data_IF_304651491452
#
_entry.id   IF_304651491452
#
_cell.length_a   1.000
_cell.length_b   1.000
_cell.length_c   1.000
_cell.angle_alpha   90.00
_cell.angle_beta   90.00
_cell.angle_gamma   90.00
#
_symmetry.space_group_name_H-M   'P 1'
#
loop_
_entity.id
_entity.type
_entity.pdbx_description
1 polymer ?
#
# COMPACT_ATOMS: atom_id res chain seq x y z
N UNK A 1 -30.70 -16.95 14.02
CA UNK A 1 -29.39 -17.25 14.37
C UNK A 1 -28.39 -16.46 14.32
N UNK A 2 -28.14 -15.62 15.83
CA UNK A 2 -27.34 -14.33 15.98
C UNK A 2 -25.76 -14.38 15.50
N UNK A 3 -25.54 -13.73 14.13
CA UNK A 3 -23.99 -13.41 13.64
C UNK A 3 -23.49 -12.10 15.30
N UNK A 4 -22.58 -13.11 15.70
CA UNK A 4 -21.69 -11.95 16.22
C UNK A 4 -20.88 -11.30 15.69
N UNK A 5 -21.20 -10.04 15.76
CA UNK A 5 -20.08 -8.99 15.60
C UNK A 5 -18.79 -8.99 16.33
N UNK A 6 -17.71 -9.41 16.08
CA UNK A 6 -16.03 -8.85 16.29
C UNK A 6 -15.54 -8.06 16.10
N UNK A 7 -15.91 -6.97 16.78
CA UNK A 7 -15.06 -5.64 15.82
C UNK A 7 -15.05 -4.72 16.99
N UNK A 8 -14.18 -4.22 17.64
CA UNK A 8 -14.34 -3.16 18.54
C UNK A 8 -14.15 -2.33 17.84
N UNK A 9 -14.71 -0.81 17.98
CA UNK A 9 -14.97 0.28 16.92
C UNK A 9 -13.76 1.24 17.61
N UNK A 10 -13.59 2.14 17.27
CA UNK A 10 -12.81 3.14 17.47
C UNK A 10 -13.06 4.26 18.75
N UNK A 11 -14.21 4.34 18.81
CA UNK A 11 -15.35 5.10 19.55
C UNK A 11 -15.29 3.99 21.07
N UNK A 12 -15.47 2.82 20.77
CA UNK A 12 -15.35 1.71 22.16
C UNK A 12 -14.61 1.92 22.44
N UNK A 13 -13.39 1.75 22.16
CA UNK A 13 -12.05 1.69 22.75
C UNK A 13 -11.48 3.04 23.16
N UNK A 14 -11.90 4.15 22.31
CA UNK A 14 -11.90 5.91 23.38
C UNK A 14 -12.80 5.57 24.77
N UNK A 15 -14.12 4.92 24.41
CA UNK A 15 -15.19 5.57 25.41
C UNK A 15 -14.65 4.66 27.06
N UNK A 16 -14.04 3.21 26.53
CA UNK A 16 -13.03 2.39 28.07
C UNK A 16 -12.22 3.35 28.82
N UNK A 17 -12.16 4.34 27.95
CA UNK A 17 -10.51 5.30 28.59
C UNK A 17 -10.88 6.20 29.50
N UNK A 18 -12.36 6.55 29.63
CA UNK A 18 -12.84 7.73 30.91
C UNK A 18 -14.07 7.62 31.97
N UNK A 19 -14.22 6.65 31.78
CA UNK A 19 -14.93 6.17 33.11
C UNK A 19 -14.23 5.16 33.84
N UNK A 20 -13.62 5.76 35.02
CA UNK A 20 -13.52 5.18 36.53
C UNK A 20 -12.41 5.89 37.41
N UNK A 21 -12.93 6.98 37.85
CA UNK A 21 -13.02 7.90 39.15
C UNK A 21 -13.77 7.07 40.46
N UNK A 22 -13.26 6.51 40.82
CA UNK A 22 -13.55 6.22 42.72
C UNK A 22 -12.55 5.06 43.45
N UNK A 23 -12.14 5.31 43.61
CA UNK A 23 -11.15 4.15 44.41
C UNK A 23 -11.38 3.26 44.89
N UNK A 24 -10.30 1.82 44.47
CA UNK A 24 -10.44 0.79 45.28
C UNK A 24 -9.34 -0.09 45.37
N UNK A 25 -8.36 -0.37 46.09
CA UNK A 25 -7.88 -1.24 46.54
C UNK A 25 -6.71 -2.20 45.30
N UNK A 26 -5.46 -1.90 45.19
CA UNK A 26 -4.05 -2.05 44.27
C UNK A 26 -4.26 -3.70 44.67
N UNK A 27 -4.49 -4.05 43.78
CA UNK A 27 -3.85 -5.36 43.49
C UNK A 27 -2.64 -5.50 43.02
N UNK A 28 -1.54 -5.58 43.18
CA UNK A 28 -0.10 -5.19 42.65
C UNK A 28 -0.10 -6.56 41.22
N UNK A 29 -0.62 -6.47 40.19
CA UNK A 29 -0.16 -7.47 39.13
C UNK A 29 -0.63 -6.77 38.02
N UNK A 30 -0.64 -5.35 37.54
CA UNK A 30 -0.53 -5.13 36.70
C UNK A 30 0.47 -3.46 36.20
N UNK A 31 1.84 -3.99 37.08
CA UNK A 31 2.46 -3.09 36.89
C UNK A 31 3.68 -4.04 36.24
N UNK A 32 3.50 -3.94 34.41
CA UNK A 32 4.11 -4.29 33.30
C UNK A 32 3.98 -4.17 32.05
N UNK A 33 2.97 -3.20 31.52
CA UNK A 33 2.65 -2.22 30.27
C UNK A 33 2.88 -1.23 30.50
N UNK A 34 3.46 0.15 30.80
CA UNK A 34 3.69 0.89 30.32
C UNK A 34 4.57 0.89 28.51
N UNK A 35 3.19 0.89 28.06
CA UNK A 35 3.28 1.28 26.64
C UNK A 35 3.47 2.90 26.48
N UNK A 36 4.08 3.30 26.70
CA UNK A 36 3.95 5.04 26.62
C UNK A 36 5.38 5.57 27.37
N UNK A 37 6.52 5.45 26.67
CA UNK A 37 7.86 5.65 26.53
C UNK A 37 7.90 6.10 25.04
N UNK A 38 7.20 7.94 24.20
CA UNK A 38 7.14 7.69 22.93
C UNK A 38 8.40 7.79 22.82
N UNK A 39 9.20 6.99 21.94
CA UNK A 39 10.38 6.34 21.10
C UNK A 39 10.42 8.04 20.60
N UNK A 40 11.17 8.87 21.18
CA UNK A 40 11.66 9.94 19.63
C UNK A 40 12.69 9.69 18.52
N UNK A 41 13.02 8.50 18.43
CA UNK A 41 13.58 7.33 17.34
C UNK A 41 12.75 5.82 17.25
N UNK A 42 12.47 5.52 15.89
CA UNK A 42 12.17 4.97 15.79
C UNK A 42 12.70 3.73 14.69
N UNK A 43 13.19 2.50 14.86
CA UNK A 43 14.14 2.14 13.62
C UNK A 43 13.02 0.70 12.99
N UNK A 44 12.75 0.26 11.76
CA UNK A 44 11.60 0.13 11.02
C UNK A 44 13.22 -0.76 10.27
N UNK A 45 12.90 -2.12 10.84
CA UNK A 45 13.78 -3.08 9.46
C UNK A 45 13.16 -3.68 8.47
N UNK A 46 13.28 -3.08 7.21
CA UNK A 46 12.45 -3.62 5.85
C UNK A 46 12.52 -4.75 5.25
N UNK A 47 12.20 -5.80 4.63
CA UNK A 47 12.81 -6.07 3.83
C UNK A 47 13.15 -5.20 2.34
N UNK A 48 12.57 -4.45 2.00
CA UNK A 48 12.93 -3.60 0.85
C UNK A 48 14.04 -2.95 1.02
N UNK A 49 14.82 -1.97 1.03
CA UNK A 49 15.48 -0.49 0.59
C UNK A 49 14.96 0.33 -0.15
N UNK A 50 15.11 1.45 0.19
CA UNK A 50 15.56 2.88 -0.51
C UNK A 50 16.53 2.76 -1.58
N UNK A 51 16.38 2.36 -3.17
CA UNK A 51 17.16 2.37 -3.90
C UNK A 51 17.08 3.90 -4.55
N UNK A 52 16.56 5.03 -4.31
CA UNK A 52 16.62 5.92 -5.06
C UNK A 52 16.00 7.11 -4.04
N UNK A 53 16.44 8.31 -4.12
CA UNK A 53 15.69 9.80 -3.70
C UNK A 53 15.00 10.26 -4.94
N UNK A 54 14.92 9.65 -5.17
CA UNK A 54 13.26 9.74 -7.16
C UNK A 54 12.42 9.07 -6.55
N UNK A 55 11.14 10.20 -6.29
CA UNK A 55 10.27 9.75 -5.67
C UNK A 55 9.09 9.08 -6.91
N UNK A 56 9.44 9.34 -8.15
CA UNK A 56 8.84 8.96 -9.47
C UNK A 56 9.64 7.49 -10.24
N UNK A 57 10.94 7.50 -9.84
CA UNK A 57 11.80 6.47 -9.89
C UNK A 57 11.83 5.22 -9.58
N UNK A 58 10.33 4.69 -9.01
CA UNK A 58 10.11 3.36 -8.72
C UNK A 58 8.36 2.68 -8.71
N UNK A 59 8.42 1.59 -9.09
CA UNK A 59 7.11 0.59 -8.61
C UNK A 59 6.96 -0.29 -7.27
N UNK A 60 7.79 0.05 -6.36
CA UNK A 60 7.39 -1.14 -5.07
C UNK A 60 6.44 -0.14 -4.23
N UNK A 61 5.00 -0.65 -3.97
CA UNK A 61 4.23 -0.01 -3.35
C UNK A 61 4.67 -0.08 -1.84
N UNK A 62 5.69 -1.31 -1.47
CA UNK A 62 6.48 -0.84 0.13
C UNK A 62 7.01 0.26 0.22
N UNK A 63 7.58 1.20 -1.12
CA UNK A 63 7.86 2.55 -0.57
C UNK A 63 7.11 3.30 -0.92
N UNK A 64 5.99 3.44 -1.52
CA UNK A 64 5.05 4.56 -1.27
C UNK A 64 4.67 5.18 0.22
N UNK A 65 4.54 4.18 1.44
CA UNK A 65 4.54 4.50 2.56
C UNK A 65 4.89 5.10 3.02
N UNK A 66 6.68 4.52 3.22
CA UNK A 66 7.94 5.80 3.41
C UNK A 66 7.82 7.00 2.68
N UNK A 67 7.38 7.40 1.58
CA UNK A 67 7.91 8.09 0.89
C UNK A 67 6.54 9.48 1.53
N UNK A 68 5.23 9.06 1.60
CA UNK A 68 3.71 9.81 2.34
C UNK A 68 4.58 9.88 3.43
N UNK A 69 5.57 10.06 4.15
CA UNK A 69 6.25 10.97 5.06
C UNK A 69 6.98 12.21 4.83
N UNK A 70 7.59 12.57 3.75
CA UNK A 70 8.48 13.49 3.24
C UNK A 70 7.63 14.01 2.41
N UNK A 71 6.83 13.58 1.28
CA UNK A 71 5.80 13.88 0.05
C UNK A 71 4.52 13.66 0.40
N UNK A 72 3.50 14.20 0.02
CA UNK A 72 2.53 14.46 0.28
C UNK A 72 1.46 14.57 -1.43
N UNK A 73 0.20 13.79 -1.23
CA UNK A 73 -0.32 13.20 -2.47
C UNK A 73 -1.41 15.04 -2.50
N UNK A 74 -2.34 14.69 -3.37
CA UNK A 74 -3.92 15.73 -3.55
C UNK A 74 -5.00 15.19 -2.41
N UNK A 75 -4.86 14.10 -2.62
CA UNK A 75 -5.63 13.08 -1.71
C UNK A 75 -5.39 11.79 -1.68
N UNK A 76 -5.47 10.97 -0.38
CA UNK A 76 -5.17 10.03 0.06
C UNK A 76 -6.47 9.19 -0.06
N UNK A 77 -6.24 7.74 -0.25
CA UNK A 77 -7.62 6.30 0.11
C UNK A 77 -7.37 5.88 1.16
N UNK A 78 -8.22 6.28 2.09
CA UNK A 78 -8.78 6.08 3.69
C UNK A 78 -9.41 4.21 3.93
N UNK A 79 -8.76 3.13 3.51
CA UNK A 79 -8.98 1.72 3.63
C UNK A 79 -10.13 1.16 4.18
N UNK A 80 -10.05 2.12 5.41
CA UNK A 80 -11.34 2.04 6.93
C UNK A 80 -12.79 2.35 6.54
N UNK A 81 -12.64 3.18 5.80
CA UNK A 81 -13.94 4.06 5.30
C UNK A 81 -14.36 3.95 3.80
N UNK A 82 -13.22 3.55 3.16
CA UNK A 82 -13.47 3.13 1.52
C UNK A 82 -13.63 4.21 0.88
N UNK A 83 -13.00 5.46 1.01
CA UNK A 83 -13.11 6.71 0.65
C UNK A 83 -11.88 7.41 0.52
N UNK A 84 -11.88 8.43 -0.50
CA UNK A 84 -10.79 9.47 -0.49
C UNK A 84 -10.96 10.55 0.24
N UNK A 85 -9.77 11.15 0.79
CA UNK A 85 -9.93 11.87 2.02
C UNK A 85 -9.12 13.07 1.34
N UNK A 86 -9.21 13.92 1.63
CA UNK A 86 -8.04 15.49 0.75
C UNK A 86 -7.12 15.33 2.13
N UNK A 87 -5.57 15.72 1.21
CA UNK A 87 -4.47 15.87 1.79
C UNK A 87 -3.91 17.07 1.45
N UNK A 88 -3.35 17.42 0.57
CA UNK A 88 -2.84 18.53 -0.13
C UNK A 88 -4.13 19.75 -1.13
N UNK A 89 -5.09 18.60 -1.36
CA UNK A 89 -6.53 19.15 -1.67
C UNK A 89 -7.44 19.28 -0.34
N UNK A 90 -8.07 19.93 -0.24
CA UNK A 90 -9.56 20.34 0.97
C UNK A 90 -10.72 19.48 0.11
N UNK A 91 -10.42 20.17 -1.35
CA UNK A 91 -11.94 19.12 -1.76
C UNK A 91 -11.71 18.89 -3.55
N UNK A 92 -12.49 18.56 -3.96
CA UNK A 92 -12.46 18.27 -5.23
C UNK A 92 -13.97 18.21 -6.26
N UNK A 93 -13.85 18.35 -7.78
CA UNK A 93 -15.47 17.74 -8.62
C UNK A 93 -14.50 17.26 -9.58
N UNK A 94 -15.89 16.48 -10.03
CA UNK A 94 -15.83 16.09 -11.49
C UNK A 94 -17.16 16.44 -12.21
N UNK A 95 -16.58 16.98 -12.81
CA UNK A 95 -17.35 18.00 -13.92
C UNK A 95 -17.43 17.37 -15.46
N UNK A 96 -18.18 15.89 -15.95
CA UNK A 96 -17.50 15.75 -17.48
C UNK A 96 -15.99 14.56 -17.58
N UNK A 97 -15.41 15.81 -18.52
CA UNK A 97 -13.74 15.30 -19.02
C UNK A 97 -13.16 16.25 -17.92
N UNK A 98 -13.58 16.50 -17.12
CA UNK A 98 -12.89 17.97 -15.83
C UNK A 98 -13.00 17.37 -14.48
N UNK A 99 -11.37 17.45 -14.08
CA UNK A 99 -11.71 17.48 -12.29
C UNK A 99 -11.00 18.84 -12.20
N UNK A 100 -11.87 19.41 -10.91
CA UNK A 100 -11.34 20.74 -10.57
C UNK A 100 -10.89 20.09 -8.92
N UNK A 101 -9.34 20.45 -8.57
CA UNK A 101 -9.18 20.42 -7.58
C UNK A 101 -8.71 21.37 -6.49
N UNK A 102 -9.22 21.89 -5.25
CA UNK A 102 -8.82 23.30 -4.42
C UNK A 102 -8.25 22.90 -3.45
N UNK A 103 -7.12 23.27 -3.56
CA UNK A 103 -5.80 23.53 -2.59
C UNK A 103 -5.80 24.22 -1.13
N UNK A 104 -5.41 23.17 -0.60
CA UNK A 104 -5.89 23.77 1.06
C UNK A 104 -4.19 24.90 0.82
N UNK A 105 -4.89 26.29 1.48
CA UNK A 105 -3.93 27.68 2.05
C UNK A 105 -3.15 26.99 3.28
N UNK A 106 -2.02 27.73 3.09
CA UNK A 106 -1.03 28.15 3.92
C UNK A 106 -0.01 26.72 4.54
N UNK A 107 0.02 25.66 3.06
CA UNK A 107 0.84 24.55 2.98
C UNK A 107 2.34 25.13 2.87
N UNK A 108 3.14 24.91 3.16
CA UNK A 108 4.54 24.64 3.09
C UNK A 108 5.57 23.71 2.65
N UNK A 109 6.08 23.96 1.57
CA UNK A 109 7.11 23.05 1.39
C UNK A 109 7.96 23.11 2.82
N UNK A 110 9.39 22.23 2.95
CA UNK A 110 10.05 21.92 3.85
C UNK A 110 11.42 22.71 3.90
N UNK A 111 11.07 23.36 2.63
CA UNK A 111 12.17 24.93 2.38
C UNK A 111 11.46 25.94 3.02
N UNK A 112 9.99 26.33 3.74
CA UNK A 112 9.47 27.13 3.62
C UNK A 112 8.82 27.56 2.61
N UNK A 113 9.21 27.45 1.26
CA UNK A 113 8.48 27.67 0.51
C UNK A 113 6.77 27.72 0.23
N UNK A 114 5.55 28.41 -0.46
CA UNK A 114 4.55 28.05 -0.52
C UNK A 114 4.58 27.04 -1.53
N UNK A 115 3.22 25.86 -0.76
CA UNK A 115 2.63 25.29 -1.95
C UNK A 115 1.39 25.68 -2.91
N UNK A 116 1.83 25.91 -4.22
CA UNK A 116 0.93 26.11 -5.31
C UNK A 116 0.37 25.59 -5.96
N UNK A 117 -0.74 25.78 -7.17
CA UNK A 117 -1.71 25.09 -7.89
C UNK A 117 -0.22 24.49 -9.33
N UNK A 118 0.29 25.57 -9.62
CA UNK A 118 1.77 25.36 -10.65
C UNK A 118 2.78 24.21 -9.80
N UNK A 119 2.85 23.77 -8.81
CA UNK A 119 3.76 22.93 -8.43
C UNK A 119 3.21 21.53 -8.38
N UNK A 120 1.62 21.54 -8.01
CA UNK A 120 1.10 20.08 -8.81
C UNK A 120 0.76 20.04 -10.44
N UNK A 121 0.69 21.27 -10.99
CA UNK A 121 0.80 21.52 -12.48
C UNK A 121 2.30 20.35 -12.84
N UNK A 122 3.67 21.13 -12.11
CA UNK A 122 4.85 20.53 -12.84
C UNK A 122 4.64 19.29 -11.97
N UNK A 123 4.45 18.79 -11.29
CA UNK A 123 4.57 17.78 -10.20
C UNK A 123 3.87 16.55 -11.67
N UNK A 124 2.77 16.63 -11.96
CA UNK A 124 2.05 15.59 -12.79
C UNK A 124 2.67 15.65 -14.33
N UNK A 125 2.86 17.04 -14.54
CA UNK A 125 3.57 17.23 -16.03
C UNK A 125 4.72 16.27 -16.27
N UNK A 126 5.57 16.58 -14.95
CA UNK A 126 7.13 15.89 -14.74
C UNK A 126 6.58 13.88 -14.84
N UNK A 127 6.01 13.75 -14.32
CA UNK A 127 5.53 12.22 -13.90
C UNK A 127 5.02 11.84 -15.61
N UNK A 128 4.33 12.50 -16.24
CA UNK A 128 3.98 12.15 -17.59
C UNK A 128 4.61 12.20 -18.77
N UNK A 129 5.54 13.16 -18.55
CA UNK A 129 6.91 13.48 -19.61
C UNK A 129 7.98 13.16 -19.18
N UNK A 130 8.49 13.04 -18.18
CA UNK A 130 10.20 12.62 -17.97
C UNK A 130 10.80 11.08 -18.23
N UNK A 131 11.95 10.98 -18.95
CA UNK A 131 12.40 9.96 -19.61
C UNK A 131 12.49 9.01 -17.97
N UNK A 132 12.82 8.95 -16.90
CA UNK A 132 13.34 8.87 -15.32
C UNK A 132 12.00 8.50 -14.73
N UNK A 133 10.53 9.08 -14.94
CA UNK A 133 9.42 8.57 -14.38
C UNK A 133 9.20 6.82 -14.65
N UNK A 134 8.83 6.08 -14.07
CA UNK A 134 7.79 4.60 -13.71
C UNK A 134 6.37 5.21 -13.75
N UNK A 135 6.12 6.55 -13.73
CA UNK A 135 4.48 6.52 -13.26
C UNK A 135 3.54 7.69 -14.46
N UNK A 136 4.05 7.23 -15.67
CA UNK A 136 3.67 7.93 -16.99
C UNK A 136 2.23 7.31 -17.15
N UNK A 137 1.85 6.09 -16.60
CA UNK A 137 0.68 5.48 -17.70
C UNK A 137 -0.59 6.21 -17.04
N UNK A 138 -0.41 6.70 -15.47
CA UNK A 138 -1.82 7.18 -15.11
C UNK A 138 -2.19 8.45 -16.01
N UNK A 139 -1.41 9.55 -16.34
CA UNK A 139 -1.58 10.46 -16.80
C UNK A 139 -1.70 10.40 -18.14
N UNK A 140 -1.25 9.37 -19.04
CA UNK A 140 -1.28 8.92 -20.35
C UNK A 140 -2.69 9.83 -21.32
N UNK A 141 -4.38 9.71 -20.66
CA UNK A 141 -4.71 10.19 -20.67
C UNK A 141 -5.91 11.91 -20.40
N UNK A 142 -4.42 12.63 -19.24
CA UNK A 142 -4.60 14.00 -19.53
C UNK A 142 -4.04 14.82 -20.74
N UNK A 143 -4.90 15.54 -20.99
CA UNK A 143 -4.84 16.81 -21.96
C UNK A 143 -3.92 17.96 -21.66
N UNK A 144 -4.30 18.38 -20.73
CA UNK A 144 -4.13 19.67 -20.02
C UNK A 144 -4.48 19.43 -18.74
N UNK A 145 -3.66 20.72 -17.98
CA UNK A 145 -3.52 20.97 -16.29
C UNK A 145 -3.85 22.72 -16.84
N UNK A 146 -4.45 22.77 -16.36
CA UNK A 146 -4.94 24.55 -15.65
C UNK A 146 -4.57 24.79 -14.43
N UNK A 147 -3.65 26.50 -13.86
CA UNK A 147 -3.61 26.72 -13.00
C UNK A 147 -4.31 28.25 -12.79
N UNK A 148 -5.42 28.36 -12.60
CA UNK A 148 -6.38 29.75 -12.90
C UNK A 148 -5.70 30.57 -12.00
N UNK A 149 -5.31 29.92 -10.93
CA UNK A 149 -4.88 30.43 -9.17
C UNK A 149 -4.16 29.91 -8.80
N UNK A 150 -3.54 30.24 -7.63
CA UNK A 150 -2.71 29.73 -6.71
C UNK A 150 -3.20 28.41 -6.15
N UNK A 151 -4.13 28.29 -5.78
CA UNK A 151 -4.72 27.48 -5.25
C UNK A 151 -5.93 26.38 -6.13
N UNK A 152 -6.29 26.35 -6.95
CA UNK A 152 -7.10 25.52 -8.05
C UNK A 152 -5.91 24.93 -9.02
N UNK A 153 -6.41 23.40 -9.36
CA UNK A 153 -5.86 23.14 -10.15
C UNK A 153 -7.09 22.57 -11.07
N UNK A 154 -7.10 22.19 -12.44
CA UNK A 154 -7.75 21.93 -12.99
C UNK A 154 -7.15 20.70 -14.31
N UNK A 155 -7.73 19.90 -14.26
CA UNK A 155 -6.85 18.07 -14.72
C UNK A 155 -8.19 18.40 -16.11
N UNK A 156 -7.86 17.95 -17.08
CA UNK A 156 -9.05 17.93 -18.38
C UNK A 156 -7.97 16.47 -19.08
N UNK A 157 -9.30 15.99 -19.51
CA UNK A 157 -8.84 14.81 -19.73
C UNK A 157 -9.98 13.85 -21.06
N UNK A 158 -9.15 13.25 -21.79
CA UNK A 158 -9.91 12.99 -23.45
C UNK A 158 -11.14 12.47 -23.02
N UNK A 159 -11.75 11.72 -22.66
CA UNK A 159 -13.13 10.98 -22.20
C UNK A 159 -12.81 11.08 -20.84
N UNK A 160 -14.55 11.58 -20.30
CA UNK A 160 -15.06 11.14 -18.63
C UNK A 160 -13.94 9.86 -17.96
N UNK A 161 -13.91 10.36 -16.84
CA UNK A 161 -12.61 9.21 -16.02
C UNK A 161 -12.95 9.21 -15.04
N UNK A 162 -14.11 8.80 -14.07
CA UNK A 162 -14.08 8.28 -12.68
C UNK A 162 -13.17 7.96 -11.99
N UNK A 163 -12.52 7.11 -12.33
CA UNK A 163 -11.27 6.11 -11.77
C UNK A 163 -10.33 7.01 -11.86
N UNK A 164 -10.06 8.21 -12.21
CA UNK A 164 -8.93 8.76 -12.12
C UNK A 164 -8.36 9.71 -10.40
N UNK A 165 -8.82 9.31 -9.72
CA UNK A 165 -8.84 9.69 -8.40
C UNK A 165 -8.15 8.25 -7.57
N UNK A 166 -8.13 6.85 -8.14
CA UNK A 166 -7.29 5.93 -8.03
C UNK A 166 -6.47 5.49 -8.40
N UNK A 167 -6.71 5.82 -9.75
CA UNK A 167 -5.84 5.61 -10.70
C UNK A 167 -4.17 6.62 -10.57
N UNK A 168 -4.41 8.29 -10.44
CA UNK A 168 -3.25 9.00 -11.19
C UNK A 168 -3.62 9.94 -9.99
N UNK A 169 -4.38 10.19 -8.89
CA UNK A 169 -4.18 10.83 -7.38
C UNK A 169 -3.29 9.70 -6.59
N UNK A 170 -4.13 9.21 -6.13
CA UNK A 170 -3.53 8.16 -4.75
C UNK A 170 -2.25 8.15 -4.75
N UNK A 171 -1.25 7.82 -4.25
CA UNK A 171 -0.06 7.98 -4.17
C UNK A 171 0.97 8.32 -5.20
N UNK A 172 0.54 9.58 -5.92
CA UNK A 172 1.17 10.77 -6.28
C UNK A 172 1.60 11.68 -5.91
N UNK A 173 2.91 12.02 -5.53
CA UNK A 173 3.29 12.84 -4.95
C UNK A 173 3.50 14.37 -5.29
N UNK A 174 3.46 15.55 -5.01
CA UNK A 174 3.60 16.36 -5.10
C UNK A 174 4.92 17.26 -4.77
N UNK A 175 5.88 17.85 -5.56
CA UNK A 175 6.96 18.10 -5.20
C UNK A 175 7.25 19.41 -5.46
N UNK A 176 8.30 20.26 -4.68
CA UNK A 176 8.56 21.88 -5.12
C UNK A 176 9.04 21.78 -6.70
N UNK A 177 8.46 22.51 -7.49
CA UNK A 177 9.12 23.08 -8.64
C UNK A 177 10.33 23.31 -8.51
N UNK A 178 10.30 24.92 -8.24
CA UNK A 178 11.37 25.51 -8.01
C UNK A 178 12.69 24.44 -6.99
N UNK A 179 12.73 23.50 -6.63
CA UNK A 179 13.38 22.42 -6.16
C UNK A 179 14.13 21.91 -7.61
N UNK A 180 13.05 20.93 -7.79
CA UNK A 180 13.29 20.32 -8.90
C UNK A 180 14.61 21.24 -9.81
N UNK A 181 13.80 22.39 -10.58
CA UNK A 181 13.86 22.62 -11.69
C UNK A 181 15.79 23.70 -11.16
N UNK A 182 15.65 24.00 -9.85
CA UNK A 182 17.42 24.24 -9.31
C UNK A 182 18.59 23.21 -9.09
N UNK A 183 17.61 21.91 -9.12
CA UNK A 183 18.47 20.56 -9.05
C UNK A 183 18.63 19.91 -10.80
N UNK A 184 18.05 20.03 -11.40
CA UNK A 184 17.84 20.07 -12.87
C UNK A 184 18.56 18.67 -12.99
N UNK A 185 19.34 18.11 -13.53
CA UNK A 185 19.57 16.67 -13.77
C UNK A 185 20.45 15.90 -12.33
N UNK A 186 20.17 16.53 -11.81
CA UNK A 186 20.92 16.40 -10.10
C UNK A 186 19.66 15.46 -9.19
N UNK A 187 18.59 15.98 -9.67
CA UNK A 187 17.02 15.63 -9.11
C UNK A 187 17.15 13.90 -8.88
N UNK A 188 16.88 13.75 -7.75
CA UNK A 188 17.13 12.02 -7.25
C UNK A 188 18.40 11.68 -6.88
N UNK A 189 19.63 12.47 -6.96
CA UNK A 189 20.66 12.72 -5.89
C UNK A 189 20.72 13.39 -4.38
N UNK A 190 19.73 14.54 -4.68
CA UNK A 190 19.90 15.19 -3.06
C UNK A 190 18.37 15.00 -2.65
N UNK A 191 18.44 15.09 -1.16
CA UNK A 191 16.95 14.66 -0.54
C UNK A 191 15.77 16.04 -0.81
N UNK A 192 14.57 15.04 -1.51
CA UNK A 192 13.20 15.88 -1.98
C UNK A 192 12.68 16.46 -1.08
N UNK A 193 12.25 18.23 -1.63
CA UNK A 193 11.56 19.33 -0.87
C UNK A 193 10.34 18.30 -0.96
N UNK A 194 9.99 18.14 0.19
CA UNK A 194 8.67 17.33 0.05
C UNK A 194 7.61 18.60 1.13
N UNK A 195 6.16 18.17 1.39
CA UNK A 195 5.28 18.87 2.31
C UNK A 195 4.72 18.39 3.23
N UNK A 196 5.56 16.92 3.55
CA UNK A 196 5.33 16.02 4.35
C UNK A 196 5.51 16.37 6.00
N UNK A 197 5.12 15.65 7.07
CA UNK A 197 5.38 15.86 8.35
C UNK A 197 6.95 15.39 8.75
N UNK A 198 7.57 15.09 7.76
CA UNK A 198 9.12 14.77 7.78
C UNK A 198 10.03 15.57 6.83
N UNK A 199 11.29 15.48 7.25
CA UNK A 199 12.45 16.00 5.95
C UNK A 199 13.27 14.60 6.27
N UNK A 200 13.97 14.63 4.76
CA UNK A 200 15.28 13.34 4.75
C UNK A 200 16.58 13.77 5.22
N UNK A 201 17.31 13.12 6.12
CA UNK A 201 18.26 13.91 6.33
C UNK A 201 19.53 13.17 6.72
N UNK A 202 19.51 11.99 5.68
CA UNK A 202 20.45 10.96 4.90
C UNK A 202 20.12 10.35 4.36
N UNK A 203 20.30 9.51 3.44
CA UNK A 203 19.94 8.40 2.87
C UNK A 203 21.67 7.55 2.22
N UNK A 204 21.51 6.17 2.28
CA UNK A 204 22.26 5.56 2.28
C UNK A 204 21.90 4.24 0.72
N UNK A 205 22.09 4.03 -0.07
CA UNK A 205 21.59 3.10 -1.06
C UNK A 205 21.56 1.65 -0.31
N UNK A 206 20.27 1.06 -0.09
CA UNK A 206 20.61 -0.41 0.42
C UNK A 206 21.04 -0.52 1.68
N UNK A 207 21.23 0.81 2.26
CA UNK A 207 21.22 0.88 3.62
C UNK A 207 20.38 1.61 4.48
N UNK A 208 20.50 2.34 5.21
CA UNK A 208 19.72 3.33 5.96
C UNK A 208 19.18 4.69 5.61
N UNK A 209 17.78 4.98 5.73
CA UNK A 209 16.96 6.36 5.12
C UNK A 209 16.91 6.86 6.34
N UNK A 210 17.34 8.09 6.97
CA UNK A 210 16.81 8.42 7.68
C UNK A 210 15.84 9.69 7.69
N UNK A 211 14.68 9.90 8.21
CA UNK A 211 13.87 11.02 7.95
C UNK A 211 13.98 11.35 9.26
N UNK A 212 13.16 13.09 9.77
CA UNK A 212 13.30 13.88 10.86
C UNK A 212 12.44 14.62 10.78
N UNK A 213 11.53 14.83 11.83
CA UNK A 213 9.92 15.29 12.37
C UNK A 213 10.84 16.96 11.70
N UNK A 214 9.51 17.46 11.03
CA UNK A 214 9.49 18.83 9.84
C UNK A 214 8.83 19.73 11.00
N UNK A 215 9.59 20.85 12.00
CA UNK A 215 9.10 21.35 12.96
C UNK A 215 7.72 22.68 12.84
N UNK A 216 7.97 22.56 11.18
CA UNK A 216 7.46 23.70 10.25
C UNK A 216 5.99 22.95 9.35
N UNK A 217 5.68 21.55 9.98
CA UNK A 217 4.60 20.79 9.50
C UNK A 217 3.28 22.14 9.51
N UNK A 218 2.75 22.01 8.21
CA UNK A 218 1.26 22.83 8.28
C UNK A 218 0.26 22.26 8.72
N UNK A 219 0.39 20.43 9.17
CA UNK A 219 -0.74 19.86 9.92
C UNK A 219 -0.06 19.60 11.55
N UNK A 220 -0.82 18.36 12.48
CA UNK A 220 -0.16 17.93 13.10
C UNK A 220 0.92 17.30 13.30
N UNK A 221 1.73 17.80 14.39
CA UNK A 221 2.69 17.31 14.35
C UNK A 221 3.12 15.90 14.67
N UNK A 222 3.38 14.89 14.12
CA UNK A 222 4.02 13.79 14.81
C UNK A 222 4.68 13.71 16.20
N UNK A 223 4.39 12.75 16.82
CA UNK A 223 5.51 12.51 17.97
C UNK A 223 6.25 12.06 17.97
N UNK A 224 6.69 11.04 17.22
CA UNK A 224 8.16 10.66 16.82
C UNK A 224 8.65 11.84 16.05
N UNK A 225 10.02 11.86 16.70
CA UNK A 225 11.24 12.62 15.87
C UNK A 225 12.05 12.18 14.88
N UNK A 226 12.24 11.11 14.97
CA UNK A 226 13.36 10.35 13.62
C UNK A 226 12.92 9.06 13.85
N UNK A 227 12.65 8.23 11.93
CA UNK A 227 12.26 7.27 11.85
C UNK A 227 13.67 6.93 11.07
N UNK A 228 14.01 5.69 10.94
CA UNK A 228 15.55 5.25 10.08
C UNK A 228 14.80 3.81 9.94
N UNK A 229 14.60 4.03 8.42
CA UNK A 229 14.62 2.74 7.48
C UNK A 229 15.79 1.77 7.38
N UNK A 230 15.60 0.73 7.85
CA UNK A 230 16.99 -0.05 7.31
C UNK A 230 16.64 -1.26 6.75
N UNK A 231 17.50 -1.64 5.58
CA UNK A 231 17.24 -2.34 4.83
C UNK A 231 17.69 -4.14 5.63
N UNK A 232 17.12 -4.70 5.48
CA UNK A 232 17.17 -6.26 5.80
C UNK A 232 16.61 -7.22 5.21
N UNK A 233 17.19 -7.94 4.02
CA UNK A 233 16.61 -8.23 2.90
C UNK A 233 16.04 -10.00 3.78
N UNK A 234 16.97 -10.26 4.78
CA UNK A 234 16.52 -11.96 4.86
C UNK A 234 15.11 -11.63 6.42
N UNK A 235 14.17 -12.31 5.98
CA UNK A 235 12.94 -12.81 6.31
C UNK A 235 13.49 -13.04 8.16
N UNK A 236 14.34 -13.91 8.44
CA UNK A 236 14.62 -14.51 10.25
C UNK A 236 15.70 -13.46 10.82
N UNK A 237 16.21 -12.90 10.00
CA UNK A 237 17.29 -11.71 10.31
C UNK A 237 16.57 -10.40 10.75
N UNK A 238 15.06 -9.84 10.34
CA UNK A 238 14.37 -9.16 10.62
C UNK A 238 13.54 -9.50 12.07
N UNK A 239 13.42 -11.09 12.17
CA UNK A 239 13.09 -11.04 13.35
C UNK A 239 13.82 -11.34 14.44
N UNK A 240 15.02 -11.68 14.15
CA UNK A 240 16.18 -11.87 15.00
C UNK A 240 16.36 -10.38 15.47
N UNK A 241 16.29 -9.31 14.74
CA UNK A 241 16.49 -7.99 14.82
C UNK A 241 15.79 -7.13 15.63
N UNK A 242 14.42 -7.43 15.69
CA UNK A 242 13.84 -7.27 16.68
C UNK A 242 13.78 -7.84 17.89
N UNK A 243 13.52 -9.03 18.24
CA UNK A 243 14.08 -9.24 19.72
C UNK A 243 15.26 -8.97 20.48
N UNK A 244 16.65 -9.19 19.70
CA UNK A 244 17.33 -8.72 19.91
C UNK A 244 17.54 -6.61 20.24
N UNK A 245 16.36 -5.98 19.99
CA UNK A 245 15.92 -4.38 20.24
C UNK A 245 17.04 -3.61 19.17
N UNK A 246 17.19 -4.12 18.35
CA UNK A 246 17.66 -3.32 16.91
C UNK A 246 17.12 -2.87 15.98
N UNK A 247 15.96 -3.37 16.41
CA UNK A 247 14.62 -2.66 15.27
C UNK A 247 13.60 -2.76 16.47
N UNK A 248 12.42 -1.65 15.91
CA UNK A 248 11.40 -1.57 17.23
C UNK A 248 10.26 -1.83 15.85
N UNK A 249 10.17 -1.91 14.59
CA UNK A 249 9.16 -2.63 13.61
C UNK A 249 10.10 -3.00 12.94
N UNK A 250 9.51 -4.47 12.44
CA UNK A 250 9.98 -5.40 11.38
C UNK A 250 8.35 -5.17 10.42
N UNK A 251 8.44 -5.74 9.21
CA UNK A 251 7.20 -6.06 8.61
C UNK A 251 8.06 -7.11 7.47
N UNK A 252 6.54 -7.67 6.95
CA UNK A 252 6.57 -9.30 6.29
C UNK A 252 7.45 -10.17 7.12
N UNK A 253 6.83 -10.41 8.02
CA UNK A 253 6.81 -11.71 9.03
C UNK A 253 6.78 -12.53 8.50
N UNK A 254 7.78 -13.84 8.56
CA UNK A 254 7.31 -15.36 7.80
C UNK A 254 6.18 -15.96 8.90
N UNK A 255 5.09 -16.35 8.06
CA UNK A 255 4.21 -16.95 8.13
C UNK A 255 3.91 -18.01 9.43
N UNK A 256 5.17 -18.46 9.77
CA UNK A 256 5.52 -20.41 11.01
C UNK A 256 5.84 -19.46 12.13
N UNK A 257 6.72 -18.14 12.02
CA UNK A 257 7.10 -17.12 12.94
C UNK A 257 5.97 -16.59 13.97
N UNK A 258 4.67 -16.17 13.18
CA UNK A 258 3.73 -15.93 13.71
C UNK A 258 3.24 -16.20 15.09
N UNK A 259 2.91 -17.47 15.58
CA UNK A 259 2.40 -17.89 16.69
C UNK A 259 3.60 -17.97 17.91
N UNK A 260 4.85 -17.98 17.60
CA UNK A 260 5.70 -17.75 18.66
C UNK A 260 6.10 -16.45 19.15
N UNK A 261 5.68 -15.76 17.62
CA UNK A 261 5.76 -14.15 18.25
C UNK A 261 4.71 -13.44 18.97
N UNK A 262 3.55 -14.00 18.80
CA UNK A 262 2.40 -13.24 19.45
C UNK A 262 2.72 -13.99 21.18
N UNK A 263 3.03 -14.76 21.23
CA UNK A 263 3.30 -15.37 22.70
C UNK A 263 4.58 -14.44 22.96
N UNK A 264 5.31 -13.91 22.43
CA UNK A 264 6.73 -13.09 23.28
C UNK A 264 6.19 -11.64 23.81
N UNK A 265 6.42 -11.45 24.79
CA UNK A 265 6.67 -10.69 26.00
C UNK A 265 6.44 -9.13 25.79
N UNK A 266 7.52 -9.18 24.70
CA UNK A 266 7.97 -7.93 24.09
C UNK A 266 7.91 -7.44 22.85
N UNK A 267 6.95 -8.27 22.15
CA UNK A 267 6.54 -8.30 20.90
C UNK A 267 5.40 -8.03 20.17
N UNK A 268 4.62 -7.33 19.76
CA UNK A 268 3.12 -7.03 19.16
C UNK A 268 3.17 -7.67 18.21
N UNK A 269 1.87 -8.78 18.05
CA UNK A 269 2.05 -8.90 15.72
C UNK A 269 0.49 -8.41 15.45
N UNK A 270 0.37 -7.49 14.52
CA UNK A 270 -0.29 -6.54 13.91
C UNK A 270 -0.51 -7.51 12.61
N UNK A 271 -2.20 -7.65 12.69
CA UNK A 271 -2.21 -8.29 11.15
C UNK A 271 -3.36 -7.34 10.63
N UNK A 272 -3.35 -6.90 9.17
CA UNK A 272 -3.98 -6.01 8.62
C UNK A 272 -4.20 -6.38 7.37
N UNK A 273 -5.24 -6.83 6.86
CA UNK A 273 -5.84 -7.26 5.58
C UNK A 273 -5.33 -6.62 4.47
N UNK A 274 -4.21 -7.40 3.24
CA UNK A 274 -3.76 -6.43 2.55
C UNK A 274 -4.46 -6.05 1.42
N UNK A 275 -4.25 -5.40 0.78
CA UNK A 275 -4.60 -5.00 -0.72
C UNK A 275 -4.27 -5.96 -2.02
N UNK A 276 -3.26 -6.93 -1.72
CA UNK A 276 -2.61 -7.72 -2.57
C UNK A 276 -3.31 -8.75 -2.92
N UNK A 277 -3.68 -9.22 -3.90
CA UNK A 277 -4.40 -10.48 -4.41
C UNK A 277 -2.88 -11.25 -4.93
N UNK A 278 -3.32 -12.98 -4.83
CA UNK A 278 -2.68 -14.04 -5.55
C UNK A 278 -3.26 -13.91 -6.85
N UNK A 279 -3.51 -14.54 -7.62
CA UNK A 279 -4.57 -14.74 -8.78
C UNK A 279 -3.04 -14.98 -10.18
N UNK A 280 -3.78 -16.25 -10.84
CA UNK A 280 -3.12 -16.65 -11.79
C UNK A 280 -4.00 -15.96 -13.47
N UNK A 281 -2.91 -15.27 -14.23
CA UNK A 281 -3.45 -14.72 -15.24
C UNK A 281 -3.20 -15.81 -16.61
N UNK A 282 -4.82 -15.93 -17.08
CA UNK A 282 -4.87 -16.76 -18.28
C UNK A 282 -5.43 -15.75 -19.37
N UNK A 283 -4.10 -15.71 -20.05
CA UNK A 283 -3.93 -14.97 -21.56
C UNK A 283 -5.18 -15.03 -22.56
N UNK A 284 -6.56 -14.83 -22.73
CA UNK A 284 -7.26 -15.14 -23.65
C UNK A 284 -6.57 -15.43 -25.24
N UNK A 285 -5.21 -14.43 -25.31
CA UNK A 285 -5.25 -13.94 -26.22
C UNK A 285 -4.22 -15.25 -27.35
N UNK A 286 -4.16 -16.29 -26.29
CA UNK A 286 -3.31 -17.77 -26.62
C UNK A 286 -3.87 -19.00 -26.11
N UNK A 287 -3.74 -19.41 -27.05
CA UNK A 287 -4.04 -21.55 -26.72
C UNK A 287 -3.21 -22.01 -25.85
N UNK A 288 -3.89 -22.73 -24.75
CA UNK A 288 -5.37 -23.10 -24.85
C UNK A 288 -6.50 -21.82 -24.34
N UNK A 289 -5.97 -21.07 -23.78
CA UNK A 289 -6.62 -19.78 -22.98
C UNK A 289 -7.56 -19.05 -23.64
N UNK A 290 -7.84 -19.12 -25.14
CA UNK A 290 -8.63 -18.47 -25.81
C UNK A 290 -10.23 -19.33 -25.51
N UNK A 291 -10.25 -20.48 -25.13
CA UNK A 291 -11.61 -21.35 -24.77
C UNK A 291 -11.69 -20.82 -23.21
N UNK A 292 -13.31 -20.65 -23.55
CA UNK A 292 -13.78 -20.08 -21.83
C UNK A 292 -13.80 -21.79 -21.17
N UNK A 293 -14.07 -22.59 -21.22
CA UNK A 293 -13.82 -23.95 -20.98
C UNK A 293 -13.20 -24.03 -20.44
N UNK A 294 -11.68 -24.01 -20.59
CA UNK A 294 -11.01 -24.34 -20.28
C UNK A 294 -10.32 -23.65 -19.34
N UNK A 295 -10.71 -22.02 -19.01
CA UNK A 295 -10.40 -20.97 -18.27
C UNK A 295 -11.53 -21.32 -16.97
N UNK A 296 -13.11 -21.75 -17.35
CA UNK A 296 -13.59 -22.37 -16.10
C UNK A 296 -13.09 -23.34 -15.94
N UNK A 297 -12.08 -24.49 -16.16
CA UNK A 297 -12.15 -25.38 -15.62
C UNK A 297 -10.70 -25.49 -14.70
N UNK A 298 -10.04 -24.32 -15.45
CA UNK A 298 -8.88 -24.07 -13.96
C UNK A 298 -9.62 -23.52 -13.33
N UNK A 299 -9.73 -22.88 -13.44
CA UNK A 299 -10.63 -22.27 -11.91
C UNK A 299 -11.39 -23.13 -10.80
N UNK A 300 -11.92 -24.14 -11.81
CA UNK A 300 -12.43 -25.35 -10.55
C UNK A 300 -11.84 -26.34 -10.21
N UNK A 301 -10.61 -26.40 -10.94
CA UNK A 301 -9.08 -27.34 -10.32
C UNK A 301 -8.46 -26.87 -9.10
N UNK A 302 -8.21 -25.69 -8.90
CA UNK A 302 -7.64 -24.87 -7.73
C UNK A 302 -8.59 -24.82 -6.36
N UNK A 303 -7.92 -25.53 -5.36
CA UNK A 303 -8.72 -25.37 -4.26
C UNK A 303 -8.13 -24.50 -3.14
N UNK A 304 -8.31 -23.11 -3.42
CA UNK A 304 -7.90 -21.59 -2.59
C UNK A 304 -8.21 -22.04 -1.36
N UNK A 305 -8.79 -22.86 -0.80
CA UNK A 305 -9.35 -22.47 0.72
C UNK A 305 -8.17 -23.64 1.36
N UNK A 306 -7.74 -24.87 0.81
CA UNK A 306 -6.47 -25.46 1.25
C UNK A 306 -5.47 -24.84 1.24
N UNK A 307 -5.10 -24.05 -0.01
CA UNK A 307 -4.00 -23.01 0.21
C UNK A 307 -3.97 -21.79 1.31
N UNK A 308 -4.88 -21.07 1.59
CA UNK A 308 -4.62 -20.56 1.93
C UNK A 308 -4.76 -21.08 3.72
N UNK A 309 -5.30 -22.30 4.27
CA UNK A 309 -5.32 -22.99 4.90
C UNK A 309 -4.10 -23.59 5.25
N UNK A 310 -3.32 -24.10 4.79
CA UNK A 310 -1.97 -25.03 4.71
C UNK A 310 -0.69 -24.48 3.87
N UNK A 311 -0.89 -23.66 3.46
CA UNK A 311 0.56 -22.61 3.23
C UNK A 311 0.94 -21.40 3.77
N UNK A 312 -0.52 -20.83 4.10
CA UNK A 312 -0.34 -19.49 4.54
C UNK A 312 -0.62 -19.38 6.28
N UNK A 313 -1.22 -20.82 6.68
CA UNK A 313 -1.74 -21.04 8.50
C UNK A 313 -3.27 -20.22 8.82
N UNK A 314 -4.01 -20.01 7.48
CA UNK A 314 -5.10 -19.00 7.72
C UNK A 314 -4.99 -17.78 7.83
N UNK A 315 -3.56 -17.29 7.57
CA UNK A 315 -2.76 -15.43 7.68
C UNK A 315 -3.37 -15.14 6.18
N UNK A 316 -4.87 -15.19 5.81
CA UNK A 316 -5.28 -15.08 4.37
C UNK A 316 -6.83 -15.27 4.02
N UNK A 317 -7.00 -15.21 3.33
CA UNK A 317 -8.81 -15.37 3.04
C UNK A 317 -8.71 -15.26 1.34
N UNK A 318 -9.90 -16.00 1.12
CA UNK A 318 -10.08 -16.34 -0.39
C UNK A 318 -10.97 -15.18 -1.10
N UNK A 319 -10.79 -14.73 -2.13
CA UNK A 319 -11.60 -14.13 -2.50
C UNK A 319 -12.69 -14.56 -3.40
N UNK A 320 -13.74 -13.75 -3.50
CA UNK A 320 -14.75 -14.27 -4.65
C UNK A 320 -14.91 -13.64 -6.50
N UNK A 321 -14.30 -12.75 -6.01
CA UNK A 321 -13.78 -11.53 -7.17
C UNK A 321 -12.42 -11.33 -7.59
N UNK A 322 -12.14 -10.19 -8.43
CA UNK A 322 -11.04 -9.77 -8.41
C UNK A 322 -10.14 -8.54 -7.93
N UNK A 323 -11.12 -8.87 -6.53
CA UNK A 323 -10.65 -7.47 -5.92
C UNK A 323 -11.52 -7.80 -4.57
N UNK A 324 -10.17 -7.26 -3.86
CA UNK A 324 -10.95 -7.30 -2.13
C UNK A 324 -12.37 -6.51 -1.58
N UNK A 325 -12.70 -6.88 -0.34
CA UNK A 325 -13.61 -6.54 0.44
C UNK A 325 -12.68 -4.83 0.53
N UNK A 326 -12.04 -4.20 0.70
CA UNK A 326 -11.39 -3.17 0.92
C UNK A 326 -10.65 -2.46 -0.23
N UNK A 327 -11.29 -2.70 -1.52
CA UNK A 327 -10.79 -1.87 -2.86
C UNK A 327 -12.28 -1.70 -3.65
N UNK A 328 -12.10 -0.06 -4.25
CA UNK A 328 -13.15 0.16 -4.55
C UNK A 328 -14.14 -0.21 -5.76
N UNK A 329 -14.96 -0.82 -5.60
CA UNK A 329 -15.80 -2.07 -7.18
C UNK A 329 -15.59 -3.64 -6.40
N UNK A 330 -15.23 -3.74 -5.26
CA UNK A 330 -15.93 -4.86 -4.35
C UNK A 330 -17.40 -5.35 -4.49
N UNK A 331 -17.61 -6.42 -4.67
CA UNK A 331 -19.23 -6.34 -5.18
C UNK A 331 -19.24 -7.77 -3.75
N UNK A 332 -19.96 -7.54 -2.61
CA UNK A 332 -20.06 -9.11 -2.09
C UNK A 332 -21.32 -10.23 -2.64
N UNK A 333 -21.51 -9.75 -3.54
CA UNK A 333 -22.87 -10.82 -4.48
C UNK A 333 -21.84 -11.68 -5.48
N UNK A 334 -20.70 -11.20 -5.31
CA UNK A 334 -19.79 -11.82 -6.66
C UNK A 334 -19.48 -13.56 -5.73
N UNK A 335 -19.45 -14.02 -6.74
CA UNK A 335 -19.43 -15.92 -6.04
C UNK A 335 -18.16 -16.33 -7.49
N UNK A 336 -17.26 -17.15 -6.39
CA UNK A 336 -16.41 -17.50 -7.22
C UNK A 336 -16.87 -19.23 -7.63
N UNK A 337 -15.80 -19.72 -8.24
CA UNK A 337 -16.01 -21.18 -8.50
C UNK A 337 -15.40 -22.02 -7.47
N UNK A 338 -16.45 -22.71 -7.33
CA UNK A 338 -15.86 -23.67 -6.60
C UNK A 338 -14.97 -24.69 -6.47
N UNK A 339 -14.21 -24.85 -6.05
CA UNK A 339 -12.99 -26.68 -6.14
C UNK A 339 -14.06 -27.44 -6.42
N UNK A 340 -13.90 -28.14 -7.89
CA UNK A 340 -14.53 -29.25 -7.86
C UNK A 340 -13.69 -29.73 -9.31
N UNK A 341 -13.22 -30.81 -9.03
CA UNK A 341 -12.01 -31.50 -10.05
C UNK A 341 -12.80 -32.11 -10.75
N UNK A 342 -13.92 -32.63 -10.59
CA UNK A 342 -15.01 -33.44 -11.73
C UNK A 342 -15.57 -32.84 -12.47
N UNK A 343 -16.11 -31.70 -12.76
CA UNK A 343 -16.41 -30.67 -13.47
C UNK A 343 -15.53 -30.03 -14.03
N UNK A 344 -14.15 -29.40 -13.52
CA UNK A 344 -13.05 -28.91 -14.55
C UNK A 344 -12.85 -30.24 -15.32
N UNK A 345 -12.47 -31.88 -15.34
CA UNK A 345 -12.45 -32.80 -16.30
C UNK A 345 -13.75 -32.48 -17.03
N UNK A 346 -14.92 -32.72 -16.82
CA UNK A 346 -15.89 -32.25 -18.18
C UNK A 346 -15.70 -31.20 -18.38
N UNK A 347 -15.56 -30.03 -18.21
CA UNK A 347 -15.07 -28.82 -19.08
C UNK A 347 -13.90 -29.34 -19.88
N UNK A 348 -12.46 -29.65 -19.31
CA UNK A 348 -12.33 -29.61 -20.35
C UNK A 348 -12.03 -30.89 -21.59
N UNK A 349 -13.17 -31.85 -21.29
CA UNK A 349 -13.42 -33.26 -22.12
C UNK A 349 -14.31 -32.42 -22.91
N UNK A 350 -15.30 -31.24 -22.46
CA UNK A 350 -16.35 -30.40 -23.82
C UNK A 350 -15.37 -30.11 -24.41
N UNK A 351 -14.16 -29.04 -24.07
CA UNK A 351 -13.46 -28.41 -24.81
C UNK A 351 -12.28 -28.82 -25.78
N UNK A 352 -12.59 -30.33 -25.64
CA UNK A 352 -11.46 -31.32 -26.71
C UNK A 352 -10.65 -32.06 -26.20
N UNK A 353 -10.41 -31.96 -25.03
CA UNK A 353 -8.93 -32.49 -24.19
C UNK A 353 -9.20 -33.60 -22.99
N UNK A 354 -10.45 -34.65 -23.34
CA UNK A 354 -10.62 -35.55 -22.87
C UNK A 354 -9.58 -36.50 -21.97
N UNK A 355 -8.00 -36.53 -22.76
CA UNK A 355 -7.25 -36.99 -22.13
C UNK A 355 -6.04 -35.90 -20.86
N UNK A 356 -6.70 -34.90 -20.74
CA UNK A 356 -6.02 -33.65 -19.94
C UNK A 356 -5.70 -32.90 -20.82
N UNK A 357 -4.71 -31.73 -20.53
CA UNK A 357 -3.91 -30.64 -21.44
C UNK A 357 -2.66 -30.11 -20.50
N UNK A 358 -1.96 -30.04 -20.86
CA UNK A 358 -0.45 -29.57 -20.80
C UNK A 358 -0.29 -28.02 -20.63
N UNK A 359 0.27 -27.42 -19.76
CA UNK A 359 -0.20 -25.90 -19.61
C UNK A 359 1.70 -25.59 -18.54
N UNK A 360 2.35 -24.42 -19.31
CA UNK A 360 3.12 -23.72 -18.33
C UNK A 360 2.53 -22.86 -17.78
N UNK A 361 3.02 -23.11 -16.47
CA UNK A 361 2.88 -21.96 -15.47
C UNK A 361 4.12 -21.24 -15.01
N UNK A 362 4.05 -20.36 -15.31
CA UNK A 362 5.46 -18.95 -14.94
C UNK A 362 5.29 -18.20 -13.63
N UNK A 363 6.25 -18.07 -12.94
CA UNK A 363 6.28 -17.00 -11.84
C UNK A 363 8.20 -16.30 -11.49
N UNK A 364 7.66 -15.47 -10.33
CA UNK A 364 8.47 -15.32 -10.12
C UNK A 364 9.58 -15.15 -8.61
N UNK A 365 10.05 -16.64 -8.36
CA UNK A 365 10.44 -16.47 -7.27
C UNK A 365 10.97 -15.50 -6.46
N UNK A 366 9.83 -15.80 -4.72
CA UNK A 366 10.91 -15.13 -3.90
C UNK A 366 10.38 -13.32 -4.24
N UNK A 367 9.57 -13.37 -5.21
CA UNK A 367 8.75 -11.84 -5.45
C UNK A 367 7.54 -11.68 -4.45
N UNK A 368 7.05 -13.00 -4.26
CA UNK A 368 5.98 -12.73 -2.89
C UNK A 368 6.09 -13.94 -1.88
N UNK A 369 5.20 -13.82 -0.29
CA UNK A 369 5.53 -13.99 0.09
C UNK A 369 4.65 -15.54 0.21
N UNK A 370 5.58 -17.04 0.40
CA UNK A 370 5.03 -18.42 -0.42
C UNK A 370 4.74 -18.66 -1.85
N UNK A 371 5.33 -17.98 -2.68
CA UNK A 371 4.77 -18.11 -4.11
C UNK A 371 5.42 -18.92 -4.91
N UNK A 372 6.58 -19.75 -4.40
CA UNK A 372 7.02 -20.74 -4.99
C UNK A 372 5.91 -21.89 -4.18
N UNK A 373 6.07 -22.18 -3.18
CA UNK A 373 4.95 -23.54 -2.59
C UNK A 373 3.45 -22.68 -3.27
N UNK A 374 3.27 -21.76 -3.38
CA UNK A 374 1.72 -21.44 -3.95
C UNK A 374 1.61 -22.02 -5.48
N UNK A 375 2.49 -21.79 -6.33
CA UNK A 375 2.92 -22.00 -7.68
C UNK A 375 2.92 -24.05 -7.59
N UNK A 376 3.46 -24.43 -6.63
CA UNK A 376 4.28 -25.77 -6.97
C UNK A 376 2.82 -26.61 -6.58
N UNK A 377 2.21 -25.98 -5.66
CA UNK A 377 0.42 -26.47 -5.08
C UNK A 377 -0.42 -26.58 -6.60
N UNK A 378 -0.93 -25.24 -6.86
CA UNK A 378 -1.48 -25.08 -8.41
C UNK A 378 -0.75 -26.06 -9.48
N UNK A 379 0.42 -26.06 -9.67
CA UNK A 379 1.29 -26.67 -10.67
C UNK A 379 0.80 -28.30 -10.34
N UNK A 380 0.39 -29.03 -9.27
CA UNK A 380 -0.20 -30.35 -9.11
C UNK A 380 -1.43 -30.86 -9.30
#
# INVERSE_FOLDING_TARGET
MTREKSGISRREFLRQGTAAGLGLAVSPSLAGLSWAATKDVVKILHGTGMDSLHPYNHSSGSLYGAWEHVIEPLAYMDYNRNEFVGRLAESWEFQGKKWVFHLRKGVKFSDGSPLTSKDVAFSMNFMKTDKRSLQKSPFKRVVEIQTPDDHTVVILTKKPRVTFLVNSIRNRFIMSKAAIEKNGTDFGKHPPIGTGPYKVVSFQRDGDWVIRRNEDYWGAKPQVKEYIWRKVGEEAARVAGLEAGQGDIINYIPVHEIPRLERHPRVRVEKVPGLRIYFFGLNPVFKPWDNKLVRQAANYSVDAHSIVKNIFDGNGFVLDGPVGPHVIGYDPNMKRYPYDPKKAKELLARAGYKNGLDVKLYFSPGHYAKDTEVCQVVAS
#
